data_IF_592061101381
#
_entry.id   IF_592061101381
#
_cell.length_a   1.000
_cell.length_b   1.000
_cell.length_c   1.000
_cell.angle_alpha   90.00
_cell.angle_beta   90.00
_cell.angle_gamma   90.00
#
_symmetry.space_group_name_H-M   'P 1'
#
loop_
_entity.id
_entity.type
_entity.pdbx_description
1 polymer ?
#
# COMPACT_ATOMS: atom_id res chain seq x y z
N UNK A 1 53.77 -54.40 18.89
CA UNK A 1 53.49 -53.44 17.80
C UNK A 1 52.07 -53.39 17.90
N UNK A 2 51.26 -52.24 18.14
CA UNK A 2 49.78 -51.74 18.14
C UNK A 2 48.28 -52.99 17.62
N UNK A 3 47.64 -52.75 18.48
CA UNK A 3 46.78 -51.34 18.90
C UNK A 3 45.87 -51.53 19.89
N UNK A 4 45.72 -51.13 21.19
CA UNK A 4 45.23 -50.92 22.57
C UNK A 4 43.92 -49.81 22.41
N UNK A 5 42.86 -50.05 22.13
CA UNK A 5 42.18 -48.71 21.61
C UNK A 5 40.58 -49.52 22.28
N UNK A 6 40.15 -50.04 23.25
CA UNK A 6 38.84 -49.35 23.59
C UNK A 6 38.64 -49.60 25.63
N UNK A 7 38.99 -48.49 25.89
CA UNK A 7 38.62 -47.91 26.99
C UNK A 7 37.71 -46.52 27.09
N UNK A 8 36.59 -47.17 27.77
CA UNK A 8 35.45 -45.77 27.87
C UNK A 8 34.86 -45.49 27.09
N UNK A 9 33.69 -46.10 26.54
CA UNK A 9 32.25 -45.71 26.66
C UNK A 9 30.97 -46.56 27.24
N UNK A 10 30.92 -45.65 28.69
CA UNK A 10 29.58 -46.03 29.05
C UNK A 10 28.47 -45.42 28.22
N UNK A 11 27.66 -45.82 27.93
CA UNK A 11 26.38 -45.26 27.34
C UNK A 11 25.74 -43.55 27.80
N UNK A 12 25.82 -43.10 26.48
CA UNK A 12 25.47 -41.63 26.50
C UNK A 12 24.31 -41.69 27.70
N UNK A 13 23.36 -42.35 27.44
CA UNK A 13 22.32 -42.47 28.14
C UNK A 13 21.71 -43.79 28.60
N UNK A 14 21.54 -44.15 29.68
CA UNK A 14 21.45 -45.61 30.40
C UNK A 14 19.73 -45.92 29.52
N UNK A 15 19.10 -45.58 29.31
CA UNK A 15 16.96 -45.89 28.95
C UNK A 15 17.06 -45.46 27.39
N UNK A 16 17.74 -45.15 26.67
CA UNK A 16 18.07 -44.55 24.88
C UNK A 16 17.75 -46.10 24.26
N UNK A 17 16.98 -45.61 23.12
CA UNK A 17 17.22 -46.75 22.20
C UNK A 17 18.48 -47.04 21.48
N UNK A 18 18.92 -47.99 21.37
CA UNK A 18 20.32 -48.15 20.45
C UNK A 18 20.43 -47.44 19.31
N UNK A 19 21.70 -46.64 18.83
CA UNK A 19 21.65 -45.83 17.57
C UNK A 19 21.12 -46.47 16.09
N UNK A 20 20.15 -46.16 15.76
CA UNK A 20 19.49 -46.95 14.79
C UNK A 20 17.86 -46.83 14.85
N UNK A 21 17.58 -47.26 16.28
CA UNK A 21 16.20 -47.45 16.68
C UNK A 21 15.16 -46.40 17.17
N UNK A 22 14.06 -46.65 17.02
CA UNK A 22 13.04 -45.48 16.97
C UNK A 22 12.45 -45.62 18.66
N UNK A 23 12.80 -45.05 19.23
CA UNK A 23 12.02 -44.74 20.76
C UNK A 23 10.45 -44.70 20.79
N UNK A 24 9.97 -46.05 21.42
CA UNK A 24 8.94 -46.05 21.43
C UNK A 24 7.80 -45.57 22.86
N UNK A 25 7.03 -44.24 22.54
CA UNK A 25 6.71 -43.57 23.85
C UNK A 25 5.27 -44.73 24.15
N UNK A 26 5.41 -45.26 24.91
CA UNK A 26 4.41 -45.60 26.21
C UNK A 26 4.51 -46.96 27.23
N UNK A 27 4.54 -46.95 28.06
CA UNK A 27 4.43 -47.53 29.23
C UNK A 27 2.72 -48.44 29.49
N UNK A 28 2.46 -49.01 28.35
CA UNK A 28 1.41 -49.90 28.45
C UNK A 28 1.88 -51.23 28.17
N UNK A 29 2.08 -52.53 29.38
CA UNK A 29 1.75 -53.56 29.22
C UNK A 29 0.45 -53.96 29.59
N UNK A 30 -0.56 -53.73 28.79
CA UNK A 30 -1.85 -54.34 28.87
C UNK A 30 -2.60 -54.12 27.18
N UNK A 31 -2.93 -55.33 27.33
CA UNK A 31 -3.57 -56.11 25.36
C UNK A 31 -4.05 -54.39 24.18
N UNK A 32 -3.38 -54.02 23.11
CA UNK A 32 -3.83 -53.20 22.94
C UNK A 32 -4.79 -53.83 21.75
N UNK A 33 -6.03 -53.33 22.24
CA UNK A 33 -7.09 -53.16 21.32
C UNK A 33 -6.69 -52.34 19.79
N UNK A 34 -6.05 -52.80 18.99
CA UNK A 34 -5.19 -51.49 17.79
C UNK A 34 -6.53 -50.57 17.68
N UNK A 35 -6.15 -49.08 18.18
CA UNK A 35 -6.57 -48.40 17.87
C UNK A 35 -6.12 -48.02 16.65
N UNK A 36 -6.71 -47.30 15.35
CA UNK A 36 -5.76 -46.87 14.17
C UNK A 36 -4.53 -46.00 14.20
N UNK A 37 -3.72 -46.53 13.80
CA UNK A 37 -1.98 -45.64 13.78
C UNK A 37 -2.33 -44.67 13.66
N UNK A 38 -3.29 -43.92 12.90
CA UNK A 38 -3.78 -42.62 12.48
C UNK A 38 -4.96 -42.55 12.19
N UNK A 39 -5.57 -41.30 12.48
CA UNK A 39 -6.84 -40.51 12.28
C UNK A 39 -7.51 -40.69 10.56
N UNK A 40 -7.18 -42.20 10.36
CA UNK A 40 -7.73 -41.93 8.31
C UNK A 40 -8.87 -42.99 8.45
N UNK A 41 -9.82 -41.89 8.60
CA UNK A 41 -11.17 -43.09 7.97
C UNK A 41 -10.95 -43.21 6.10
N UNK A 42 -11.10 -44.35 5.74
CA UNK A 42 -10.62 -45.44 4.41
C UNK A 42 -11.85 -44.99 3.84
N UNK A 43 -11.71 -43.65 3.37
CA UNK A 43 -13.06 -43.51 1.91
C UNK A 43 -12.53 -43.19 1.07
N UNK A 44 -13.53 -43.48 0.00
CA UNK A 44 -13.34 -43.26 -1.40
C UNK A 44 -12.26 -42.17 -2.44
N UNK A 45 -12.70 -41.50 -1.71
CA UNK A 45 -12.00 -40.38 -1.98
C UNK A 45 -10.37 -40.05 -1.53
N UNK A 46 -9.48 -40.49 -2.02
CA UNK A 46 -8.44 -40.66 -1.80
C UNK A 46 -7.58 -40.44 -0.10
N UNK A 47 -6.83 -40.77 0.37
CA UNK A 47 -5.88 -40.39 1.63
C UNK A 47 -4.70 -39.91 1.42
N UNK A 48 -4.45 -38.94 0.25
CA UNK A 48 -3.07 -38.24 -0.02
C UNK A 48 -3.37 -36.94 1.09
N UNK A 49 -2.26 -37.12 2.19
CA UNK A 49 -2.16 -35.28 2.24
C UNK A 49 -1.61 -34.71 1.96
N UNK A 50 -1.86 -33.34 1.61
CA UNK A 50 -1.19 -32.51 0.53
C UNK A 50 -0.43 -32.01 1.04
N UNK A 51 0.67 -32.59 -0.12
CA UNK A 51 2.24 -32.01 -0.27
C UNK A 51 2.58 -30.74 -0.06
N UNK A 52 1.85 -29.88 -0.23
CA UNK A 52 1.73 -28.65 -0.47
C UNK A 52 0.03 -27.53 0.29
N UNK A 53 0.04 -26.73 0.81
CA UNK A 53 -0.80 -25.67 1.19
C UNK A 53 -1.80 -25.49 0.34
N UNK A 54 -3.21 -25.39 0.52
CA UNK A 54 -4.43 -25.52 -0.21
C UNK A 54 -5.22 -24.08 0.27
N UNK A 55 -5.34 -23.69 1.40
CA UNK A 55 -6.53 -23.19 1.88
C UNK A 55 -5.51 -23.26 2.78
N UNK A 56 -5.83 -21.12 2.72
CA UNK A 56 -4.12 -20.91 3.88
C UNK A 56 -4.85 -19.49 4.42
N UNK A 57 -4.14 -19.50 5.86
CA UNK A 57 -4.33 -17.97 6.82
C UNK A 57 -3.13 -17.59 6.93
N UNK A 58 -2.78 -16.05 6.92
CA UNK A 58 -2.04 -15.30 6.77
C UNK A 58 -1.33 -15.32 8.01
N UNK A 59 -1.34 -13.69 8.57
CA UNK A 59 -0.81 -13.29 9.44
C UNK A 59 -1.66 -13.05 10.81
N UNK A 60 -1.08 -13.69 11.85
CA UNK A 60 -1.48 -13.87 13.06
C UNK A 60 -0.78 -13.06 14.15
N UNK A 61 -0.72 -12.21 14.69
CA UNK A 61 0.06 -11.36 15.57
C UNK A 61 -0.03 -11.99 17.51
N UNK A 62 0.40 -11.92 18.49
CA UNK A 62 0.85 -12.09 19.37
C UNK A 62 1.31 -11.11 19.97
N UNK A 63 0.48 -10.38 21.34
CA UNK A 63 1.57 -9.60 22.26
C UNK A 63 1.22 -10.03 23.86
N UNK A 64 2.22 -9.72 24.65
CA UNK A 64 2.11 -10.05 26.11
C UNK A 64 1.87 -8.63 27.10
N UNK A 65 1.08 -8.75 27.26
CA UNK A 65 1.36 -7.60 28.45
C UNK A 65 1.45 -8.41 29.96
N UNK A 66 1.40 -7.32 30.73
CA UNK A 66 1.54 -7.38 32.50
C UNK A 66 1.01 -8.64 33.07
N UNK A 67 -0.72 -8.46 32.55
CA UNK A 67 -1.97 -9.21 33.04
C UNK A 67 -1.91 -10.43 32.44
N UNK A 68 -1.71 -10.83 31.27
CA UNK A 68 -2.07 -11.78 30.14
C UNK A 68 -1.05 -11.65 28.58
N UNK A 69 -2.14 -12.57 27.94
CA UNK A 69 -1.37 -12.04 26.23
C UNK A 69 -2.86 -12.32 25.48
N UNK A 70 -2.86 -11.32 24.16
CA UNK A 70 -3.94 -10.94 23.14
C UNK A 70 -3.10 -11.68 21.78
N UNK A 71 -4.44 -12.45 20.97
CA UNK A 71 -3.68 -12.74 19.86
C UNK A 71 -4.55 -12.36 19.10
N UNK A 72 -4.50 -11.77 17.61
CA UNK A 72 -5.25 -11.40 16.58
C UNK A 72 -5.14 -11.87 15.41
N UNK A 73 -6.10 -11.97 14.72
CA UNK A 73 -6.21 -12.67 13.38
C UNK A 73 -7.28 -12.59 12.32
N UNK A 74 -6.94 -11.75 11.20
CA UNK A 74 -7.76 -11.38 10.38
C UNK A 74 -9.16 -12.87 10.19
N UNK A 75 -9.84 -12.88 9.71
CA UNK A 75 -11.14 -13.69 9.66
C UNK A 75 -11.06 -14.41 7.98
N UNK A 76 -10.27 -14.05 7.26
CA UNK A 76 -10.25 -14.78 6.01
C UNK A 76 -9.33 -15.81 6.01
N UNK A 77 -9.48 -17.32 4.47
CA UNK A 77 -8.79 -18.39 4.30
C UNK A 77 -9.11 -18.28 3.11
N UNK A 78 -7.83 -18.20 2.37
CA UNK A 78 -7.10 -17.55 0.94
C UNK A 78 -7.10 -19.15 0.11
N UNK A 79 -7.54 -19.34 -0.97
CA UNK A 79 -7.39 -20.68 -1.94
C UNK A 79 -6.57 -19.59 -2.99
N UNK A 80 -5.17 -19.90 -3.07
CA UNK A 80 -4.11 -18.88 -4.00
C UNK A 80 -4.70 -17.40 -4.14
N UNK A 81 -4.56 -16.86 -4.88
CA UNK A 81 -5.50 -15.39 -4.93
C UNK A 81 -6.75 -15.50 -4.87
N UNK A 82 -7.71 -16.60 -4.49
CA UNK A 82 -9.01 -16.08 -4.06
C UNK A 82 -9.01 -16.03 -2.79
N UNK A 83 -9.87 -15.14 -2.62
CA UNK A 83 -10.52 -15.14 -1.09
C UNK A 83 -11.74 -15.83 -0.94
N UNK A 84 -11.58 -16.96 -0.65
CA UNK A 84 -12.41 -18.37 -0.38
C UNK A 84 -13.39 -18.22 0.70
N UNK A 85 -13.13 -18.29 1.99
CA UNK A 85 -13.78 -17.98 3.21
C UNK A 85 -13.10 -17.11 4.04
N UNK A 86 -14.10 -15.97 3.96
CA UNK A 86 -14.02 -14.54 4.71
C UNK A 86 -14.02 -14.26 6.00
N UNK A 87 -15.23 -15.38 6.54
CA UNK A 87 -15.42 -15.38 7.83
C UNK A 87 -15.27 -17.04 8.90
N UNK A 88 -14.03 -17.36 8.74
CA UNK A 88 -13.58 -18.01 9.59
C UNK A 88 -12.81 -17.29 10.93
N UNK A 89 -13.18 -17.71 12.26
CA UNK A 89 -12.36 -17.99 12.85
C UNK A 89 -10.73 -18.69 13.01
N UNK A 90 -9.49 -18.36 13.20
CA UNK A 90 -8.05 -18.46 13.06
C UNK A 90 -7.13 -18.13 14.53
N UNK A 91 -8.24 -17.39 15.24
CA UNK A 91 -7.67 -18.02 16.95
C UNK A 91 -8.86 -18.63 17.70
N UNK A 92 -7.80 -19.44 18.22
CA UNK A 92 -9.03 -20.50 18.70
C UNK A 92 -8.66 -20.36 20.19
N UNK A 93 -9.98 -20.70 21.27
CA UNK A 93 -9.68 -21.03 22.64
C UNK A 93 -9.51 -22.54 22.86
N UNK A 94 -8.15 -23.01 23.44
CA UNK A 94 -7.91 -24.29 23.61
C UNK A 94 -8.48 -25.10 24.63
N UNK A 95 -8.23 -24.33 26.37
CA UNK A 95 -8.60 -24.26 27.36
C UNK A 95 -8.98 -23.34 28.20
N UNK A 96 -9.02 -23.28 29.62
CA UNK A 96 -9.54 -21.85 29.83
C UNK A 96 -8.18 -21.11 29.65
N UNK A 97 -6.61 -21.52 30.06
CA UNK A 97 -5.97 -20.48 30.10
C UNK A 97 -4.65 -20.86 29.04
N UNK A 98 -4.90 -21.24 27.96
CA UNK A 98 -4.27 -21.88 26.41
C UNK A 98 -5.35 -21.13 25.30
N UNK A 99 -4.56 -19.73 24.36
CA UNK A 99 -5.20 -19.75 22.97
C UNK A 99 -4.20 -19.91 21.90
N UNK A 100 -4.57 -20.73 20.81
CA UNK A 100 -3.73 -20.76 19.28
C UNK A 100 -4.18 -19.95 18.56
N UNK A 101 -3.22 -19.45 17.93
CA UNK A 101 -3.51 -18.58 16.20
C UNK A 101 -3.00 -19.48 15.12
N UNK A 102 -3.76 -19.98 14.33
CA UNK A 102 -3.27 -20.56 13.35
C UNK A 102 -3.12 -19.36 11.78
N UNK A 103 -1.39 -19.75 11.46
CA UNK A 103 -1.31 -19.48 10.15
C UNK A 103 -0.73 -20.62 9.47
N UNK A 104 -0.74 -20.53 8.05
CA UNK A 104 -0.58 -21.52 7.19
C UNK A 104 -1.64 -22.15 6.73
N UNK A 105 -1.74 -23.83 6.12
CA UNK A 105 -2.66 -24.52 6.13
C UNK A 105 -3.69 -24.83 7.00
N UNK A 106 -5.06 -24.15 6.06
CA UNK A 106 -6.34 -24.60 7.44
C UNK A 106 -6.73 -25.57 7.90
N UNK A 107 -6.52 -26.90 7.10
CA UNK A 107 -7.06 -27.70 7.43
C UNK A 107 -5.83 -29.03 8.04
N UNK A 108 -5.13 -28.82 8.15
CA UNK A 108 -4.03 -28.79 9.31
C UNK A 108 -4.26 -28.44 10.54
N UNK A 109 -3.96 -26.74 10.57
CA UNK A 109 -4.73 -26.33 12.04
C UNK A 109 -6.16 -27.11 12.94
N UNK A 110 -7.00 -27.41 11.59
CA UNK A 110 -7.93 -27.89 12.46
C UNK A 110 -7.63 -29.31 12.77
N UNK A 111 -6.92 -30.38 12.09
CA UNK A 111 -6.54 -31.21 12.77
C UNK A 111 -5.56 -31.36 14.16
N UNK A 112 -4.92 -30.22 14.03
CA UNK A 112 -3.89 -29.69 15.50
C UNK A 112 -4.93 -29.47 16.26
N UNK A 113 -5.77 -28.59 16.17
CA UNK A 113 -6.86 -28.36 17.12
C UNK A 113 -7.88 -29.67 17.43
N UNK A 114 -8.12 -30.63 16.64
CA UNK A 114 -8.87 -31.40 17.07
C UNK A 114 -8.05 -32.61 18.16
N UNK A 115 -6.74 -32.63 17.92
CA UNK A 115 -5.70 -33.07 18.92
C UNK A 115 -5.02 -32.98 19.65
N UNK A 116 -5.63 -31.46 20.04
CA UNK A 116 -4.60 -30.54 21.25
C UNK A 116 -5.62 -30.81 22.58
N UNK A 117 -4.54 -31.76 23.37
CA UNK A 117 -5.19 -31.76 24.76
C UNK A 117 -4.62 -31.05 25.74
N UNK A 118 -5.20 -30.90 26.81
CA UNK A 118 -4.71 -29.72 27.99
C UNK A 118 -3.40 -29.47 28.21
N UNK A 119 -2.16 -30.46 27.57
CA UNK A 119 -1.18 -30.64 28.10
C UNK A 119 -0.09 -29.64 27.41
N UNK A 120 -0.38 -28.25 26.58
CA UNK A 120 0.25 -27.37 25.82
C UNK A 120 1.45 -26.75 26.72
N UNK A 121 1.20 -26.43 27.85
CA UNK A 121 2.08 -25.39 28.53
C UNK A 121 3.10 -26.21 29.06
N UNK A 122 3.41 -27.46 29.31
CA UNK A 122 4.36 -28.32 30.16
C UNK A 122 5.45 -28.51 29.28
N UNK A 123 5.35 -29.18 28.19
CA UNK A 123 6.07 -30.60 27.43
C UNK A 123 6.13 -30.24 25.99
N UNK A 124 6.51 -28.78 25.48
CA UNK A 124 6.79 -28.50 24.26
C UNK A 124 6.24 -29.43 23.71
N UNK A 125 4.83 -29.81 23.31
CA UNK A 125 4.33 -30.56 22.53
C UNK A 125 4.13 -30.07 21.33
N UNK A 126 3.68 -29.07 20.99
CA UNK A 126 3.83 -28.91 19.31
C UNK A 126 5.38 -28.78 18.58
N UNK A 127 5.95 -28.21 19.52
CA UNK A 127 7.60 -28.54 18.58
C UNK A 127 7.68 -30.07 18.34
N UNK A 128 7.69 -30.97 19.56
CA UNK A 128 7.67 -32.48 18.99
C UNK A 128 7.11 -33.19 17.73
N UNK A 129 5.62 -32.44 17.92
CA UNK A 129 4.83 -33.09 16.72
C UNK A 129 5.36 -32.38 15.66
N UNK A 130 5.36 -31.37 15.43
CA UNK A 130 5.94 -30.40 14.05
C UNK A 130 7.19 -31.65 13.49
N UNK A 131 8.07 -31.32 14.94
CA UNK A 131 9.48 -31.76 14.45
C UNK A 131 9.26 -33.71 13.85
N UNK A 132 8.68 -34.22 14.53
CA UNK A 132 8.44 -35.98 13.97
C UNK A 132 8.00 -35.71 12.95
N UNK A 133 6.53 -34.98 12.73
CA UNK A 133 6.11 -34.96 11.10
C UNK A 133 7.11 -34.58 10.71
N UNK A 134 7.81 -33.40 10.35
CA UNK A 134 8.88 -33.10 9.37
C UNK A 134 10.26 -34.28 9.17
N UNK A 135 10.24 -34.69 10.42
CA UNK A 135 11.67 -36.21 10.38
C UNK A 135 11.09 -36.97 9.65
N UNK A 136 9.36 -37.63 9.63
CA UNK A 136 9.09 -38.56 8.48
C UNK A 136 8.78 -37.67 7.05
N UNK A 137 8.91 -36.75 6.38
CA UNK A 137 9.26 -36.18 5.39
C UNK A 137 7.73 -35.94 5.24
N UNK A 138 6.54 -35.89 6.38
CA UNK A 138 5.09 -35.15 5.66
C UNK A 138 4.70 -34.29 6.86
N UNK A 139 5.55 -33.14 6.86
CA UNK A 139 5.07 -31.98 7.70
C UNK A 139 3.50 -31.86 7.49
N UNK A 140 3.38 -30.73 8.88
CA UNK A 140 2.30 -30.25 8.93
C UNK A 140 2.22 -28.54 8.56
N UNK A 141 1.97 -27.70 7.48
CA UNK A 141 2.16 -26.84 6.85
C UNK A 141 0.82 -25.88 7.40
N UNK A 142 1.63 -25.63 9.24
CA UNK A 142 1.58 -24.55 9.76
C UNK A 142 2.33 -23.52 10.34
N UNK A 143 1.76 -22.95 10.96
CA UNK A 143 2.69 -21.56 11.33
C UNK A 143 2.07 -21.14 12.49
N UNK A 144 2.72 -20.88 13.86
CA UNK A 144 0.83 -20.78 14.87
C UNK A 144 1.63 -20.13 15.93
N UNK A 145 1.14 -19.40 16.45
CA UNK A 145 1.08 -18.67 17.81
C UNK A 145 0.25 -19.14 19.22
N UNK A 146 1.45 -20.07 19.82
CA UNK A 146 0.57 -19.96 21.26
C UNK A 146 0.52 -19.15 22.11
N UNK A 147 -0.44 -18.86 22.88
CA UNK A 147 -0.34 -17.55 24.09
C UNK A 147 -0.64 -18.30 24.99
N UNK A 148 -0.82 -18.29 26.63
CA UNK A 148 -1.54 -18.37 27.68
C UNK A 148 -1.14 -17.58 28.99
N UNK A 149 -1.93 -18.53 29.92
CA UNK A 149 -1.37 -17.79 31.34
C UNK A 149 -1.16 -19.11 32.00
N UNK A 150 0.26 -19.20 32.42
CA UNK A 150 -0.34 -20.68 33.36
C UNK A 150 -0.54 -20.64 34.78
N UNK A 151 -0.49 -21.79 35.90
CA UNK A 151 -1.38 -21.66 36.80
C UNK A 151 -1.56 -21.01 38.05
N UNK A 152 0.17 -20.22 37.90
CA UNK A 152 0.46 -19.04 38.49
C UNK A 152 0.42 -17.61 38.21
N UNK A 153 -0.30 -17.31 37.27
CA UNK A 153 -0.38 -16.27 36.34
C UNK A 153 0.73 -15.80 35.80
N UNK A 154 1.68 -16.38 35.53
CA UNK A 154 2.80 -15.82 34.66
C UNK A 154 2.23 -16.01 33.12
N UNK A 155 1.67 -14.81 32.28
CA UNK A 155 1.88 -14.92 30.33
C UNK A 155 2.83 -15.47 30.03
N UNK A 156 2.57 -16.38 29.06
CA UNK A 156 3.40 -17.00 28.22
C UNK A 156 3.40 -16.95 26.96
N UNK A 157 3.86 -16.55 25.94
CA UNK A 157 3.73 -16.19 24.32
C UNK A 157 4.84 -16.72 23.52
N UNK A 158 4.62 -17.60 22.54
CA UNK A 158 5.96 -18.64 21.89
C UNK A 158 5.17 -18.24 19.99
N UNK A 159 6.26 -18.56 19.17
CA UNK A 159 5.95 -18.92 17.71
C UNK A 159 6.31 -20.35 17.63
N UNK A 160 5.92 -21.20 16.86
CA UNK A 160 5.93 -22.57 16.59
C UNK A 160 6.40 -22.44 14.75
N UNK A 161 7.28 -22.84 14.24
CA UNK A 161 6.97 -22.39 12.43
C UNK A 161 7.03 -24.13 12.51
N UNK A 162 6.48 -24.36 10.80
CA UNK A 162 6.40 -25.87 9.95
C UNK A 162 7.76 -26.46 10.71
N UNK A 163 8.81 -26.44 10.88
CA UNK A 163 10.00 -27.49 10.80
C UNK A 163 10.25 -27.61 12.60
N UNK A 164 8.81 -26.90 13.29
CA UNK A 164 9.14 -27.37 14.78
C UNK A 164 10.14 -26.58 15.54
N UNK A 165 10.72 -25.40 15.25
CA UNK A 165 11.48 -24.12 16.09
C UNK A 165 10.45 -23.45 16.42
N UNK A 166 10.63 -23.40 17.47
CA UNK A 166 9.80 -22.20 18.64
C UNK A 166 10.89 -21.70 19.15
N UNK A 167 10.08 -19.99 19.57
CA UNK A 167 11.03 -18.79 19.79
C UNK A 167 9.92 -18.27 20.73
N UNK A 168 10.01 -18.13 21.70
CA UNK A 168 9.73 -16.97 23.23
C UNK A 168 9.96 -15.77 23.08
N UNK A 169 9.08 -14.81 22.79
CA UNK A 169 9.10 -13.22 23.30
C UNK A 169 8.05 -12.54 23.45
N UNK A 170 8.04 -11.42 24.25
CA UNK A 170 6.85 -10.68 24.13
C UNK A 170 5.90 -10.09 23.12
N UNK A 171 6.51 -10.30 21.94
CA UNK A 171 5.89 -10.41 20.78
C UNK A 171 6.32 -11.21 19.63
N UNK A 172 5.19 -11.62 19.12
CA UNK A 172 5.52 -12.90 18.17
C UNK A 172 4.41 -12.65 17.02
N UNK A 173 5.00 -13.28 15.60
CA UNK A 173 3.74 -13.55 14.33
C UNK A 173 4.02 -14.48 13.78
N UNK A 174 3.18 -14.53 12.68
CA UNK A 174 3.40 -15.39 11.39
C UNK A 174 2.97 -14.36 10.52
N UNK A 175 3.88 -15.20 8.95
CA UNK A 175 3.26 -14.66 8.18
C UNK A 175 4.16 -13.43 7.63
N UNK A 176 2.66 -12.37 7.33
CA UNK A 176 3.64 -11.43 6.73
C UNK A 176 3.37 -10.38 7.80
N UNK A 177 2.50 -10.46 9.13
CA UNK A 177 2.80 -9.93 10.55
C UNK A 177 4.43 -9.87 11.38
N UNK A 178 5.15 -10.42 11.07
CA UNK A 178 6.18 -10.64 11.10
C UNK A 178 7.45 -9.74 10.87
N UNK A 179 6.59 -9.07 9.63
CA UNK A 179 7.74 -7.99 8.65
C UNK A 179 7.27 -6.37 9.04
N UNK A 180 5.80 -6.89 8.85
CA UNK A 180 4.88 -5.18 9.52
C UNK A 180 4.25 -5.15 10.73
N UNK A 181 3.90 -6.33 11.58
CA UNK A 181 3.49 -6.00 13.07
C UNK A 181 4.69 -5.45 14.26
N UNK A 182 6.14 -6.85 13.84
CA UNK A 182 6.86 -6.74 15.33
C UNK A 182 7.25 -5.72 15.05
N UNK A 183 8.07 -5.07 14.24
CA UNK A 183 8.83 -3.44 14.12
C UNK A 183 7.91 -2.69 14.40
N UNK A 184 6.48 -2.33 14.42
CA UNK A 184 5.74 -0.92 15.24
C UNK A 184 5.49 -1.56 16.62
N UNK A 185 5.27 -2.71 17.28
CA UNK A 185 5.19 -3.42 18.41
C UNK A 185 6.96 -3.00 19.49
N UNK A 186 7.88 -2.90 18.82
CA UNK A 186 9.28 -3.32 19.50
C UNK A 186 9.09 -1.76 19.48
N UNK A 187 9.09 -1.03 18.32
CA UNK A 187 9.12 0.65 18.69
C UNK A 187 8.36 1.19 20.04
N UNK A 188 7.44 0.80 19.87
CA UNK A 188 6.41 1.38 21.20
C UNK A 188 6.61 0.51 22.48
N UNK A 189 7.64 -0.03 22.58
CA UNK A 189 7.55 -1.11 23.58
C UNK A 189 8.42 0.24 24.85
N UNK A 190 7.67 0.17 26.39
CA UNK A 190 8.34 0.44 27.05
C UNK A 190 9.72 -0.30 27.64
N UNK A 191 10.10 1.04 28.17
CA UNK A 191 11.62 0.16 28.37
C UNK A 191 11.83 -0.37 29.89
N UNK A 192 10.97 0.20 30.46
CA UNK A 192 11.23 0.13 31.93
C UNK A 192 9.95 -1.17 32.72
N UNK A 193 8.98 -1.03 31.81
CA UNK A 193 7.67 -2.37 32.48
C UNK A 193 7.00 -2.85 31.12
N UNK A 194 6.51 -4.31 31.28
CA UNK A 194 5.88 -4.44 30.02
C UNK A 194 4.27 -3.58 29.66
N UNK A 195 3.74 -4.18 28.67
CA UNK A 195 2.58 -3.51 28.00
C UNK A 195 1.51 -3.71 29.08
N UNK A 196 0.46 -2.42 28.81
CA UNK A 196 -0.43 -2.62 29.91
C UNK A 196 -1.38 -3.04 28.96
N UNK A 197 -2.54 -4.18 29.40
CA UNK A 197 -3.91 -4.62 28.36
C UNK A 197 -4.23 -3.56 26.95
N UNK A 198 -4.67 -2.10 27.61
CA UNK A 198 -5.61 -1.37 26.79
C UNK A 198 -3.88 -0.65 25.97
N UNK A 199 -2.77 -0.65 25.98
CA UNK A 199 -1.73 -0.27 25.10
C UNK A 199 -1.91 -1.59 24.47
N UNK A 200 -1.54 -3.09 24.50
CA UNK A 200 -1.55 -4.39 23.94
C UNK A 200 -2.65 -4.28 22.82
N UNK A 201 -4.23 -3.83 23.21
CA UNK A 201 -5.00 -3.69 22.33
C UNK A 201 -4.89 -2.48 21.46
N UNK A 202 -4.35 -1.32 22.04
CA UNK A 202 -4.73 -0.22 20.98
C UNK A 202 -3.78 -0.79 19.17
N UNK A 203 -2.07 -1.71 20.16
CA UNK A 203 -1.06 -1.72 19.16
C UNK A 203 -1.93 -2.86 18.10
N UNK A 204 -2.69 -3.77 18.83
CA UNK A 204 -2.82 -4.98 18.31
C UNK A 204 -4.10 -4.12 16.73
N UNK A 205 -4.93 -3.19 17.42
CA UNK A 205 -5.39 -2.33 16.45
C UNK A 205 -4.62 -1.99 14.93
N UNK A 206 -3.61 -0.90 15.52
CA UNK A 206 -2.89 -0.43 14.86
C UNK A 206 -1.61 -1.36 13.98
N UNK A 207 -1.53 -2.44 14.14
CA UNK A 207 -0.82 -3.60 13.42
C UNK A 207 -1.95 -4.27 13.07
N UNK A 208 -2.96 -4.46 12.84
CA UNK A 208 -4.02 -4.80 12.02
C UNK A 208 -4.79 -3.90 10.94
N UNK A 209 -4.82 -2.74 11.22
CA UNK A 209 -4.73 -1.54 10.28
C UNK A 209 -3.80 -1.49 8.94
N UNK A 210 -2.38 -1.68 9.65
CA UNK A 210 -1.31 -1.61 8.68
C UNK A 210 -1.03 -2.95 7.76
N UNK A 211 -1.75 -4.11 8.53
CA UNK A 211 -1.40 -5.45 7.97
C UNK A 211 -2.97 -5.18 6.95
N UNK A 212 -4.11 -4.57 6.94
CA UNK A 212 -4.97 -4.87 6.32
C UNK A 212 -4.45 -4.11 4.52
N UNK A 213 -3.70 -2.73 4.99
CA UNK A 213 -3.32 -2.07 4.11
C UNK A 213 -2.11 -2.56 2.96
N UNK A 214 -1.06 -3.70 3.76
CA UNK A 214 -0.05 -3.96 3.01
C UNK A 214 -0.31 -5.36 2.82
N UNK A 215 -0.83 -6.18 3.37
CA UNK A 215 -1.13 -7.55 2.77
C UNK A 215 -2.18 -7.78 1.94
N UNK A 216 -1.79 -8.20 0.86
CA UNK A 216 -2.96 -8.45 -0.13
C UNK A 216 -3.92 -9.98 0.44
N UNK A 217 -3.73 -10.60 0.83
CA UNK A 217 -4.01 -12.05 1.41
C UNK A 217 -4.96 -11.61 3.16
N UNK A 218 -5.11 -9.93 3.82
CA UNK A 218 -5.65 -9.97 4.92
C UNK A 218 -7.08 -9.46 4.31
N UNK A 219 -8.26 -9.43 5.09
CA UNK A 219 -9.84 -8.88 5.16
C UNK A 219 -9.67 -7.78 6.50
N UNK A 220 -10.65 -6.92 6.43
CA UNK A 220 -11.11 -5.75 7.11
C UNK A 220 -11.48 -6.17 8.68
N UNK A 221 -11.89 -7.34 8.69
CA UNK A 221 -12.76 -7.84 9.66
C UNK A 221 -11.27 -9.10 10.12
N UNK A 222 -11.23 -8.90 11.60
CA UNK A 222 -10.81 -9.27 12.83
C UNK A 222 -11.24 -10.05 13.87
N UNK A 223 -10.59 -11.01 14.72
CA UNK A 223 -10.63 -11.24 15.89
C UNK A 223 -9.60 -11.01 17.17
N UNK A 224 -9.97 -11.14 18.21
CA UNK A 224 -8.96 -11.14 19.35
C UNK A 224 -9.22 -12.01 20.06
N UNK A 225 -8.14 -12.92 20.47
CA UNK A 225 -8.57 -14.11 21.62
C UNK A 225 -7.30 -13.32 22.80
N UNK A 226 -8.00 -13.00 23.88
CA UNK A 226 -7.63 -12.60 25.00
C UNK A 226 -7.65 -13.33 26.38
N UNK A 227 -6.16 -13.56 26.84
CA UNK A 227 -6.01 -14.87 28.08
C UNK A 227 -5.43 -14.11 29.04
N UNK A 228 -6.02 -14.03 30.24
CA UNK A 228 -5.49 -13.35 31.47
C UNK A 228 -5.49 -14.36 33.14
N UNK A 229 -5.41 -14.69 33.81
CA UNK A 229 -5.61 -15.32 35.48
C UNK A 229 -7.12 -15.70 35.38
N UNK A 230 -7.60 -14.90 34.40
CA UNK A 230 -9.50 -14.88 35.63
C UNK A 230 -9.68 -15.99 34.02
N UNK A 231 -8.97 -16.45 32.55
CA UNK A 231 -9.07 -17.21 32.00
C UNK A 231 -8.87 -16.58 30.25
N UNK A 232 -9.18 -17.15 29.09
CA UNK A 232 -9.42 -17.02 27.92
C UNK A 232 -10.76 -16.94 27.44
N UNK A 233 -10.82 -16.04 26.42
CA UNK A 233 -11.95 -15.73 25.88
C UNK A 233 -11.61 -15.63 24.28
N UNK A 234 -12.77 -15.15 23.38
CA UNK A 234 -11.94 -15.21 21.82
C UNK A 234 -13.17 -13.70 21.87
N UNK A 235 -12.83 -12.43 21.14
CA UNK A 235 -13.40 -11.53 20.63
C UNK A 235 -13.66 -10.99 19.91
N UNK A 236 -14.68 -10.23 19.14
CA UNK A 236 -15.20 -9.68 17.95
C UNK A 236 -16.13 -10.31 17.09
N UNK A 237 -16.45 -10.17 16.01
CA UNK A 237 -15.85 -9.31 14.83
C UNK A 237 -15.50 -8.26 15.08
N UNK A 238 -14.07 -7.56 15.14
CA UNK A 238 -14.20 -5.76 15.00
C UNK A 238 -13.75 -5.64 13.47
N UNK A 239 -13.69 -4.88 13.21
CA UNK A 239 -13.28 -4.29 11.65
C UNK A 239 -12.02 -3.22 11.40
N UNK A 240 -11.30 -3.30 10.93
CA UNK A 240 -10.60 -1.97 10.66
C UNK A 240 -10.56 -0.87 10.40
N UNK A 241 -10.13 0.12 11.12
CA UNK A 241 -10.42 1.80 10.51
C UNK A 241 -9.97 2.23 9.75
N UNK A 242 -10.26 2.25 8.45
CA UNK A 242 -10.68 2.45 7.29
C UNK A 242 -10.00 3.99 6.73
N UNK A 243 -8.63 4.45 6.69
CA UNK A 243 -8.45 6.03 6.61
C UNK A 243 -8.10 6.12 5.46
N UNK A 244 -8.62 6.62 4.22
CA UNK A 244 -8.28 6.47 2.65
C UNK A 244 -8.34 7.74 2.11
N UNK A 245 -8.17 8.54 3.48
CA UNK A 245 -7.85 10.71 3.03
C UNK A 245 -7.09 10.75 2.15
N UNK A 246 -5.35 9.95 2.48
CA UNK A 246 -4.44 9.94 1.73
C UNK A 246 -4.53 9.97 0.10
N UNK A 247 -5.84 8.82 -0.25
CA UNK A 247 -6.44 8.87 -1.80
C UNK A 247 -7.45 9.70 -2.15
N UNK A 248 -7.88 10.36 -1.32
CA UNK A 248 -8.57 11.56 -1.49
C UNK A 248 -8.05 12.90 -1.58
N UNK A 249 -6.62 12.71 -1.39
CA UNK A 249 -5.26 14.03 -1.62
C UNK A 249 -5.20 14.22 -2.97
N UNK A 250 -5.98 13.63 -3.96
CA UNK A 250 -6.15 14.13 -5.24
C UNK A 250 -6.86 15.59 -5.44
N UNK A 251 -5.95 16.22 -4.88
CA UNK A 251 -6.45 17.81 -4.95
C UNK A 251 -6.76 18.15 -6.07
N UNK A 252 -7.54 18.10 -6.92
CA UNK A 252 -8.33 18.29 -8.18
C UNK A 252 -7.99 19.75 -8.87
N UNK A 253 -6.79 20.80 -8.47
CA UNK A 253 -6.26 22.08 -8.82
C UNK A 253 -4.81 21.59 -9.38
N UNK A 254 -4.62 22.77 -10.18
CA UNK A 254 -3.53 22.84 -10.88
C UNK A 254 -2.97 23.92 -10.07
N UNK A 255 -1.66 23.79 -9.53
CA UNK A 255 -0.75 24.62 -9.11
C UNK A 255 0.52 24.80 -9.93
N UNK A 256 0.89 26.30 -9.23
CA UNK A 256 2.40 26.74 -9.84
C UNK A 256 3.39 25.64 -9.87
N UNK A 257 4.03 25.74 -11.10
CA UNK A 257 5.25 25.09 -11.85
C UNK A 257 5.01 23.52 -12.42
N UNK A 258 3.15 23.30 -12.42
CA UNK A 258 2.50 22.46 -12.96
C UNK A 258 3.26 22.05 -14.14
N UNK A 259 3.37 20.92 -15.02
CA UNK A 259 3.74 20.86 -16.29
C UNK A 259 2.39 19.96 -16.71
N UNK A 260 1.78 20.41 -17.80
CA UNK A 260 0.62 20.31 -18.24
C UNK A 260 0.12 20.20 -19.68
N UNK A 261 -1.20 19.49 -20.21
CA UNK A 261 -1.41 19.57 -21.78
C UNK A 261 -3.03 19.87 -21.65
N UNK A 262 -3.07 21.17 -22.21
CA UNK A 262 -4.26 21.81 -22.61
C UNK A 262 -4.75 21.36 -23.46
N UNK A 263 -5.86 20.56 -23.61
CA UNK A 263 -6.72 19.86 -24.22
C UNK A 263 -8.16 21.31 -24.80
N UNK A 264 -8.26 21.35 -26.20
CA UNK A 264 -9.64 22.14 -26.12
C UNK A 264 -10.93 20.94 -26.45
N UNK A 265 -11.59 21.71 -25.67
CA UNK A 265 -13.06 20.49 -24.96
C UNK A 265 -13.32 20.73 -26.48
N UNK A 266 -13.85 21.42 -27.49
CA UNK A 266 -14.80 21.45 -28.73
C UNK A 266 -13.88 20.42 -29.75
N UNK A 267 -12.87 20.96 -30.02
CA UNK A 267 -11.72 19.99 -30.95
C UNK A 267 -11.26 18.48 -30.45
N UNK A 268 -11.11 18.43 -29.01
CA UNK A 268 -10.12 17.21 -28.91
C UNK A 268 -8.85 17.34 -29.21
N UNK A 269 -8.49 18.66 -29.62
CA UNK A 269 -6.87 18.85 -29.94
C UNK A 269 -6.31 19.47 -28.56
N UNK A 270 -4.76 19.20 -28.58
CA UNK A 270 -3.90 19.87 -27.64
C UNK A 270 -3.39 20.65 -27.85
N UNK A 271 -2.94 21.53 -27.01
CA UNK A 271 -1.87 22.94 -27.42
C UNK A 271 -0.13 22.62 -27.50
N UNK A 272 -0.38 23.22 -28.53
CA UNK A 272 1.04 22.35 -29.22
C UNK A 272 1.82 23.54 -30.22
N UNK A 273 3.47 23.16 -29.51
CA UNK A 273 4.11 24.45 -30.34
C UNK A 273 5.52 23.55 -30.79
N UNK A 274 6.67 23.95 -31.43
CA UNK A 274 7.53 23.34 -32.32
C UNK A 274 8.14 24.57 -33.15
N UNK A 275 9.90 24.30 -33.15
CA UNK A 275 10.68 24.84 -33.69
C UNK A 275 10.29 25.11 -35.44
N UNK A 276 8.95 25.29 -35.78
CA UNK A 276 8.64 26.29 -36.60
C UNK A 276 8.06 27.73 -36.51
N UNK A 277 8.27 28.45 -37.55
CA UNK A 277 7.92 29.66 -37.28
C UNK A 277 6.54 29.85 -38.48
N UNK A 278 5.52 30.71 -38.03
CA UNK A 278 4.96 31.20 -39.15
C UNK A 278 5.35 31.75 -40.45
N UNK A 279 4.95 31.96 -41.77
CA UNK A 279 5.56 32.39 -42.79
C UNK A 279 4.50 33.81 -42.69
N UNK A 280 3.88 34.30 -42.41
CA UNK A 280 2.92 35.05 -42.09
C UNK A 280 2.71 35.35 -41.05
N UNK A 281 1.80 36.85 -40.65
CA UNK A 281 1.72 37.39 -39.57
C UNK A 281 3.09 37.92 -38.93
N UNK A 282 3.35 38.08 -37.46
CA UNK A 282 4.61 38.59 -36.58
C UNK A 282 6.00 37.33 -37.29
N UNK A 283 5.60 36.62 -37.96
CA UNK A 283 6.77 35.32 -38.11
C UNK A 283 7.79 34.60 -36.79
N UNK A 284 7.33 34.84 -35.58
CA UNK A 284 7.51 33.54 -34.73
C UNK A 284 6.76 32.71 -34.67
N UNK A 285 7.19 32.13 -33.74
CA UNK A 285 7.03 30.01 -33.42
C UNK A 285 5.84 30.08 -33.59
N UNK A 286 5.38 29.05 -34.29
CA UNK A 286 3.82 28.51 -34.94
C UNK A 286 3.50 27.61 -33.21
N UNK A 287 2.01 28.39 -32.55
CA UNK A 287 1.53 27.51 -31.81
C UNK A 287 0.07 27.02 -32.47
N UNK A 288 0.15 25.74 -32.59
CA UNK A 288 -0.64 24.96 -33.68
C UNK A 288 -1.62 23.92 -32.02
N UNK A 289 -2.62 23.22 -32.87
CA UNK A 289 -3.43 21.60 -31.95
C UNK A 289 -3.18 20.67 -33.08
N UNK A 290 -2.51 19.72 -31.77
CA UNK A 290 -2.52 18.53 -32.46
C UNK A 290 -3.46 17.29 -32.24
N UNK A 291 -3.73 16.34 -32.26
CA UNK A 291 -4.35 15.14 -31.89
C UNK A 291 -3.87 14.20 -31.04
N UNK A 292 -2.14 14.16 -31.27
CA UNK A 292 -1.19 13.20 -30.83
C UNK A 292 -1.74 13.77 -28.96
N UNK A 293 -1.66 12.71 -28.22
CA UNK A 293 -1.77 12.01 -26.95
C UNK A 293 -0.01 12.45 -26.42
N UNK A 294 0.50 11.76 -26.68
CA UNK A 294 2.15 11.29 -26.47
C UNK A 294 2.99 12.37 -27.34
N UNK A 295 2.86 13.61 -27.58
CA UNK A 295 3.40 14.44 -27.99
C UNK A 295 4.12 15.51 -27.08
N UNK A 296 5.55 15.37 -26.70
CA UNK A 296 5.93 16.29 -25.94
C UNK A 296 6.10 17.85 -25.97
N UNK A 297 5.71 17.93 -27.09
CA UNK A 297 5.38 19.16 -27.12
C UNK A 297 4.44 19.79 -27.48
N UNK A 298 3.33 19.44 -26.31
CA UNK A 298 2.28 19.70 -26.28
C UNK A 298 2.29 20.02 -24.92
N UNK A 299 3.41 19.96 -23.79
CA UNK A 299 4.42 20.28 -22.55
C UNK A 299 3.73 21.74 -22.69
N UNK A 300 3.49 22.38 -21.86
CA UNK A 300 3.30 23.80 -20.99
C UNK A 300 3.56 23.48 -18.99
N UNK A 301 4.83 24.70 -18.69
CA UNK A 301 4.93 24.89 -17.46
C UNK A 301 3.90 25.99 -17.19
N UNK A 302 3.30 26.27 -16.25
CA UNK A 302 2.32 26.90 -15.40
C UNK A 302 3.41 27.79 -14.60
N UNK A 303 3.92 29.07 -14.93
CA UNK A 303 4.47 30.48 -14.12
C UNK A 303 3.40 31.50 -13.67
N UNK A 304 4.07 32.34 -12.97
CA UNK A 304 3.49 33.69 -12.24
C UNK A 304 3.77 34.40 -13.26
N UNK A 305 3.13 35.13 -13.61
CA UNK A 305 3.02 36.57 -14.51
C UNK A 305 4.74 37.35 -14.63
N UNK A 306 5.06 38.14 -15.24
CA UNK A 306 6.57 38.83 -14.97
C UNK A 306 6.76 39.41 -14.07
N UNK A 307 7.52 39.21 -13.39
CA UNK A 307 8.09 39.81 -12.25
C UNK A 307 7.28 39.42 -10.25
N UNK A 308 6.54 38.38 -10.94
CA UNK A 308 5.88 37.94 -9.36
C UNK A 308 6.53 36.72 -9.75
N UNK A 309 6.59 36.30 -8.24
CA UNK A 309 6.84 34.88 -7.51
C UNK A 309 5.52 33.99 -7.24
N UNK A 310 5.48 32.91 -7.81
CA UNK A 310 4.75 32.17 -7.22
C UNK A 310 5.31 30.61 -6.64
N UNK A 311 5.13 30.16 -5.35
CA UNK A 311 5.78 29.23 -4.92
C UNK A 311 5.29 27.74 -5.64
N UNK A 312 6.04 27.10 -5.68
CA UNK A 312 6.18 26.19 -6.05
C UNK A 312 5.28 24.97 -5.04
N UNK A 313 3.72 24.72 -6.12
CA UNK A 313 2.62 23.39 -5.34
C UNK A 313 1.44 24.46 -5.23
N UNK A 314 1.75 26.16 -5.11
CA UNK A 314 0.35 26.84 -4.85
C UNK A 314 -0.34 26.81 -5.54
N UNK A 315 -2.05 26.59 -5.26
CA UNK A 315 -2.92 26.56 -6.12
C UNK A 315 -3.16 27.97 -7.10
N UNK A 316 -3.26 27.76 -8.20
CA UNK A 316 -3.84 28.82 -8.97
C UNK A 316 -5.19 29.49 -8.81
N UNK A 317 -5.74 30.65 -8.07
CA UNK A 317 -7.44 31.18 -7.84
C UNK A 317 -7.72 31.40 -9.42
N UNK A 318 -8.91 31.47 -9.10
CA UNK A 318 -9.23 31.77 -10.41
C UNK A 318 -9.39 33.72 -10.54
N UNK A 319 -9.32 33.81 -11.74
CA UNK A 319 -8.82 35.31 -12.10
C UNK A 319 -7.17 35.72 -12.01
N UNK A 320 -6.41 34.55 -11.65
CA UNK A 320 -5.24 35.03 -11.56
C UNK A 320 -4.57 34.67 -12.74
N UNK A 321 -3.56 35.87 -12.94
CA UNK A 321 -2.87 35.83 -14.21
C UNK A 321 -1.37 35.14 -13.84
N UNK A 322 -1.09 34.55 -15.53
CA UNK A 322 -0.40 33.29 -15.36
C UNK A 322 0.18 33.15 -16.70
N UNK A 323 1.35 33.10 -16.88
CA UNK A 323 2.12 32.05 -18.36
C UNK A 323 2.71 30.95 -18.26
N UNK A 324 2.02 30.81 -19.58
CA UNK A 324 2.36 29.08 -20.21
C UNK A 324 3.41 28.93 -20.88
N UNK A 325 4.52 28.61 -20.08
CA UNK A 325 6.22 28.38 -21.04
C UNK A 325 6.00 27.00 -21.47
N UNK A 326 6.10 27.04 -23.16
CA UNK A 326 6.76 25.59 -23.80
C UNK A 326 7.87 24.91 -23.15
N UNK A 327 7.84 23.42 -22.55
CA UNK A 327 8.93 23.01 -21.81
C UNK A 327 9.61 22.62 -22.95
N UNK A 328 9.60 22.79 -24.17
CA UNK A 328 10.91 21.48 -25.20
C UNK A 328 11.62 23.06 -25.67
N UNK A 329 11.00 24.11 -26.09
CA UNK A 329 11.17 25.55 -26.75
C UNK A 329 11.94 26.66 -26.00
N UNK A 330 11.29 26.59 -24.39
CA UNK A 330 11.49 27.64 -23.38
C UNK A 330 10.92 28.49 -23.78
N UNK A 331 10.03 28.77 -24.81
CA UNK A 331 9.33 30.38 -25.03
C UNK A 331 7.77 30.43 -24.40
N UNK A 332 7.32 31.30 -24.32
CA UNK A 332 5.75 31.35 -23.77
C UNK A 332 4.82 31.87 -24.62
N UNK A 333 3.22 31.15 -24.37
CA UNK A 333 2.31 31.40 -25.22
C UNK A 333 2.10 32.98 -25.01
N UNK A 334 1.97 33.57 -26.22
CA UNK A 334 2.06 35.19 -26.79
C UNK A 334 0.90 35.42 -27.26
N UNK A 335 0.43 36.56 -27.22
CA UNK A 335 -0.63 36.91 -28.35
C UNK A 335 -0.42 38.67 -28.32
N UNK A 336 -0.57 38.85 -29.94
CA UNK A 336 -0.16 40.57 -29.83
C UNK A 336 -1.13 40.91 -31.05
N UNK A 337 -1.19 42.35 -31.44
CA UNK A 337 -2.11 42.56 -32.67
C UNK A 337 -1.68 42.35 -34.00
N UNK A 338 -1.12 40.83 -34.19
CA UNK A 338 -1.03 40.25 -35.52
C UNK A 338 -1.95 39.55 -35.91
N UNK A 339 -2.73 39.42 -37.48
CA UNK A 339 -4.02 38.85 -37.74
C UNK A 339 -2.93 37.19 -38.15
N UNK A 340 -3.52 35.94 -37.88
CA UNK A 340 -3.98 34.69 -37.85
C UNK A 340 -3.28 34.17 -39.29
N UNK A 341 -2.54 33.31 -39.72
CA UNK A 341 -2.49 32.68 -41.17
C UNK A 341 -3.41 32.23 -41.71
N UNK A 342 -3.98 31.76 -41.12
CA UNK A 342 -5.51 31.47 -41.90
C UNK A 342 -6.73 32.00 -41.66
N UNK A 343 -7.20 32.11 -40.77
CA UNK A 343 -8.54 32.42 -40.36
C UNK A 343 -8.22 34.28 -40.12
N UNK A 344 -7.30 34.92 -40.06
CA UNK A 344 -7.32 36.35 -40.30
C UNK A 344 -7.85 36.49 -38.34
N UNK A 345 -7.98 35.87 -37.81
CA UNK A 345 -8.52 36.16 -36.13
C UNK A 345 -6.94 36.87 -35.79
N UNK A 346 -6.98 36.94 -34.23
CA UNK A 346 -5.91 37.29 -33.25
C UNK A 346 -4.36 36.28 -33.46
N UNK A 347 -3.53 36.41 -33.58
CA UNK A 347 -2.34 35.25 -34.00
C UNK A 347 -1.99 35.00 -32.85
N UNK A 348 -1.79 33.78 -32.05
CA UNK A 348 -1.25 33.17 -31.44
C UNK A 348 -0.28 32.68 -31.37
N UNK A 349 0.95 32.99 -30.54
CA UNK A 349 2.47 32.36 -30.82
C UNK A 349 3.11 32.17 -30.04
N UNK A 350 4.52 31.65 -29.94
CA UNK A 350 5.39 31.37 -28.93
C UNK A 350 6.23 32.66 -28.96
N UNK A 351 6.82 32.83 -27.84
CA UNK A 351 7.49 34.27 -27.91
C UNK A 351 8.66 33.95 -26.83
N UNK A 352 9.80 34.68 -27.15
CA UNK A 352 10.73 35.33 -25.78
C UNK A 352 11.45 33.97 -25.67
N UNK A 353 12.35 33.80 -25.00
CA UNK A 353 13.70 32.81 -25.02
C UNK A 353 13.35 32.52 -23.49
N UNK A 354 14.33 31.75 -22.84
CA UNK A 354 14.73 30.93 -21.52
C UNK A 354 13.39 31.09 -20.83
N UNK A 355 12.23 31.36 -21.36
CA UNK A 355 10.89 31.57 -20.31
C UNK A 355 10.73 33.42 -20.08
N UNK A 356 11.72 34.23 -20.85
CA UNK A 356 11.63 35.63 -21.06
C UNK A 356 10.58 35.87 -22.17
N UNK A 357 10.02 37.28 -21.47
CA UNK A 357 9.40 38.14 -23.01
C UNK A 357 8.94 38.79 -21.93
N UNK A 358 7.35 39.35 -22.63
CA UNK A 358 6.94 40.68 -22.24
C UNK A 358 5.90 40.37 -21.55
N UNK A 359 4.96 41.88 -21.59
CA UNK A 359 3.34 41.80 -21.62
C UNK A 359 2.49 40.60 -22.16
N UNK A 360 2.90 40.76 -23.58
CA UNK A 360 1.89 39.61 -23.94
C UNK A 360 1.81 38.17 -23.53
N UNK A 361 2.55 37.82 -23.32
CA UNK A 361 2.63 36.34 -22.51
C UNK A 361 1.82 36.54 -21.34
N UNK A 362 1.18 37.21 -20.57
CA UNK A 362 0.22 37.10 -19.90
C UNK A 362 -1.46 36.95 -20.09
N UNK A 363 -1.57 35.75 -19.44
CA UNK A 363 -3.35 35.44 -19.47
C UNK A 363 -3.84 35.03 -18.16
N UNK A 364 -4.97 35.63 -18.36
CA UNK A 364 -6.27 35.44 -17.13
C UNK A 364 -6.73 34.39 -17.01
N UNK A 365 -6.84 33.75 -16.07
CA UNK A 365 -7.94 31.96 -16.41
C UNK A 365 -9.04 32.40 -15.15
N UNK A 366 -9.73 32.37 -16.49
CA UNK A 366 -11.54 32.37 -16.30
C UNK A 366 -11.74 31.09 -16.36
N UNK A 367 -12.52 30.64 -14.76
CA UNK A 367 -13.27 29.48 -14.04
C UNK A 367 -14.65 30.02 -13.76
N UNK A 368 -15.43 29.04 -13.11
CA UNK A 368 -16.69 28.82 -12.23
C UNK A 368 -16.11 28.85 -11.08
N UNK A 369 -15.01 27.75 -10.84
CA UNK A 369 -14.41 27.77 -9.23
C UNK A 369 -13.25 28.44 -8.48
N UNK A 370 -13.16 28.52 -7.15
CA UNK A 370 -12.63 29.47 -6.39
C UNK A 370 -11.30 29.49 -6.85
N UNK A 371 -10.91 28.17 -7.50
CA UNK A 371 -9.38 27.99 -8.95
C UNK A 371 -9.99 27.02 -9.47
N UNK A 372 -8.68 26.88 -10.17
CA UNK A 372 -8.52 26.40 -11.54
C UNK A 372 -8.21 24.36 -11.12
N UNK A 373 -9.08 24.52 -11.29
CA UNK A 373 -9.64 22.19 -11.15
C UNK A 373 -9.11 21.73 -12.26
N UNK A 374 -8.34 20.75 -12.30
CA UNK A 374 -7.93 20.31 -13.37
C UNK A 374 -9.07 19.55 -14.65
N UNK A 375 -9.52 19.09 -13.90
CA UNK A 375 -11.07 18.40 -14.88
C UNK A 375 -11.99 19.47 -15.25
N UNK A 376 -12.30 20.68 -14.71
CA UNK A 376 -13.26 21.73 -15.17
C UNK A 376 -12.61 22.94 -16.29
N UNK A 377 -14.12 23.02 -17.08
CA UNK A 377 -13.55 23.83 -18.35
C UNK A 377 -13.21 24.57 -17.70
N UNK A 378 -11.79 25.51 -18.25
CA UNK A 378 -11.30 26.98 -18.08
C UNK A 378 -11.38 27.76 -19.88
N UNK A 379 -11.29 29.22 -19.39
CA UNK A 379 -11.09 29.91 -20.56
C UNK A 379 -9.58 30.64 -20.06
N UNK A 380 -8.66 30.77 -21.10
CA UNK A 380 -7.51 31.51 -21.11
C UNK A 380 -7.46 32.78 -21.64
N UNK A 381 -7.77 34.17 -21.13
CA UNK A 381 -7.99 35.42 -21.74
C UNK A 381 -6.61 36.39 -21.58
N UNK A 382 -6.29 36.75 -22.76
CA UNK A 382 -5.08 36.93 -22.84
C UNK A 382 -5.16 39.17 -22.61
N UNK A 383 -4.31 39.52 -21.69
CA UNK A 383 -4.27 40.67 -20.80
C UNK A 383 -4.08 41.60 -22.04
N UNK A 384 -3.44 41.89 -22.86
CA UNK A 384 -3.26 43.13 -23.09
C UNK A 384 -4.27 43.40 -24.30
N UNK A 385 -4.52 42.33 -24.83
CA UNK A 385 -5.40 42.44 -26.12
C UNK A 385 -6.89 42.04 -25.89
N UNK A 386 -7.25 41.20 -24.46
CA UNK A 386 -8.90 41.06 -24.15
C UNK A 386 -9.18 40.01 -24.33
N UNK A 387 -8.18 39.27 -25.93
CA UNK A 387 -8.73 37.81 -26.67
C UNK A 387 -8.97 36.74 -25.90
N UNK A 388 -9.93 35.83 -26.37
CA UNK A 388 -9.80 34.51 -25.59
C UNK A 388 -9.19 33.33 -26.15
N UNK A 389 -7.81 32.95 -25.75
CA UNK A 389 -7.43 31.48 -26.81
C UNK A 389 -8.30 30.60 -27.19
N UNK A 390 -8.34 30.12 -28.32
CA UNK A 390 -9.16 29.23 -28.97
C UNK A 390 -8.88 28.68 -30.62
N UNK A 391 -9.66 27.91 -31.14
CA UNK A 391 -8.94 27.60 -32.37
C UNK A 391 -10.07 27.92 -33.28
N UNK A 392 -9.80 28.01 -34.26
CA UNK A 392 -10.43 28.49 -35.66
C UNK A 392 -11.21 27.77 -36.78
N UNK A 393 -10.66 26.50 -35.78
CA UNK A 393 -11.28 24.86 -36.89
C UNK A 393 -10.85 24.90 -38.52
N UNK A 394 -9.55 25.90 -38.71
CA UNK A 394 -8.89 25.42 -40.34
C UNK A 394 -7.64 24.91 -39.12
N UNK A 395 -7.53 24.00 -40.50
CA UNK A 395 -6.17 23.08 -40.42
C UNK A 395 -4.84 23.65 -41.54
N UNK A 396 -3.85 23.12 -41.31
CA UNK A 396 -2.31 23.83 -41.84
C UNK A 396 -1.88 22.67 -42.67
N UNK A 397 -1.91 22.83 -43.71
CA UNK A 397 -0.61 22.00 -44.84
C UNK A 397 0.45 22.19 -44.24
N UNK A 398 1.61 22.04 -45.61
CA UNK A 398 2.82 21.78 -45.40
C UNK A 398 3.19 23.06 -44.53
N UNK A 399 4.50 22.54 -44.06
CA UNK A 399 5.22 21.42 -43.43
C UNK A 399 4.21 20.73 -42.23
N UNK A 400 3.54 21.70 -41.97
CA UNK A 400 3.19 20.82 -40.68
C UNK A 400 1.34 20.37 -40.80
N UNK A 401 1.12 19.42 -41.79
CA UNK A 401 -0.25 19.14 -42.14
C UNK A 401 -0.98 18.03 -40.84
N UNK A 402 -2.40 19.22 -41.25
CA UNK A 402 -3.08 18.51 -40.03
C UNK A 402 -3.27 19.17 -38.79
N UNK A 403 -2.27 19.79 -38.67
CA UNK A 403 -2.69 21.09 -37.35
C UNK A 403 -2.97 22.06 -37.21
N UNK A 404 -3.94 21.78 -36.64
CA UNK A 404 -5.22 23.19 -36.53
C UNK A 404 -4.72 24.44 -36.17
N UNK A 405 -5.18 25.42 -36.38
CA UNK A 405 -4.54 26.71 -36.06
C UNK A 405 -5.30 27.34 -34.77
N UNK A 406 -4.43 27.77 -34.08
CA UNK A 406 -4.82 28.50 -32.46
C UNK A 406 -4.42 29.60 -32.82
N UNK A 407 -5.42 30.30 -32.28
CA UNK A 407 -6.56 31.94 -32.56
C UNK A 407 -6.93 32.36 -31.35
N UNK A 408 -6.55 34.15 -31.31
CA UNK A 408 -7.24 34.93 -30.44
C UNK A 408 -8.45 35.44 -30.49
N UNK A 409 -10.07 35.12 -29.98
CA UNK A 409 -10.73 35.60 -30.35
C UNK A 409 -11.48 36.36 -29.75
N UNK A 410 -12.26 36.99 -29.94
CA UNK A 410 -12.88 38.42 -29.09
C UNK A 410 -14.07 37.89 -28.20
N UNK A 411 -14.74 36.64 -28.28
CA UNK A 411 -15.77 36.43 -27.51
C UNK A 411 -15.95 35.21 -26.88
N UNK A 412 -15.93 34.25 -25.23
CA UNK A 412 -16.02 33.22 -25.36
C UNK A 412 -17.14 32.37 -26.19
N UNK A 413 -16.56 31.51 -26.76
CA UNK A 413 -17.22 30.92 -28.41
C UNK A 413 -16.91 28.93 -28.10
N UNK A 414 -17.70 28.61 -29.23
CA UNK A 414 -17.33 27.24 -29.17
C UNK A 414 -15.20 27.57 -29.48
N UNK A 415 -14.44 26.59 -29.83
CA UNK A 415 -13.26 26.78 -29.48
C UNK A 415 -12.78 27.46 -28.28
N UNK A 416 -12.70 27.99 -27.75
CA UNK A 416 -12.30 28.45 -26.78
C UNK A 416 -12.61 27.77 -25.17
N UNK A 417 -12.93 26.78 -25.01
CA UNK A 417 -12.98 25.68 -23.59
C UNK A 417 -11.73 24.95 -23.68
N UNK A 418 -10.74 25.17 -22.75
CA UNK A 418 -9.62 24.02 -22.40
C UNK A 418 -10.09 23.12 -21.16
N UNK A 419 -10.03 22.30 -21.00
CA UNK A 419 -9.46 21.11 -19.92
C UNK A 419 -7.97 20.90 -20.00
N UNK A 420 -7.44 20.40 -18.72
CA UNK A 420 -6.26 19.82 -18.79
C UNK A 420 -6.78 18.87 -18.60
N UNK A 421 -5.23 18.10 -19.28
CA UNK A 421 -5.43 16.77 -19.76
C UNK A 421 -4.20 15.39 -18.62
N UNK A 422 -3.45 15.48 -19.71
CA UNK A 422 -2.47 14.76 -19.51
C UNK A 422 -1.61 16.27 -18.46
N UNK A 423 -0.27 15.25 -17.58
CA UNK A 423 0.42 16.17 -16.93
C UNK A 423 1.15 16.05 -15.50
N UNK A 424 2.26 16.76 -15.18
CA UNK A 424 3.01 16.04 -14.04
C UNK A 424 2.13 17.45 -13.00
N UNK A 425 1.61 17.57 -12.19
CA UNK A 425 0.89 18.35 -11.37
C UNK A 425 1.20 18.08 -10.09
N UNK A 426 1.92 18.88 -9.18
CA UNK A 426 2.68 18.96 -7.72
C UNK A 426 1.27 18.89 -7.11
N UNK A 427 1.75 18.33 -5.73
CA UNK A 427 0.65 18.50 -5.24
C UNK A 427 0.62 19.63 -4.43
N UNK A 428 -0.38 20.14 -4.13
CA UNK A 428 -0.57 21.33 -3.09
C UNK A 428 0.44 21.12 -1.26
N UNK A 429 1.11 22.33 -1.14
CA UNK A 429 1.75 22.67 0.13
C UNK A 429 0.10 22.52 0.96
N UNK A 430 0.33 21.45 2.00
CA UNK A 430 -0.47 21.16 3.28
C UNK A 430 -0.30 22.82 3.77
N UNK A 431 -1.79 23.81 3.82
CA UNK A 431 -1.44 24.80 4.92
C UNK A 431 -1.09 23.78 6.38
N UNK A 432 -0.12 24.38 6.86
CA UNK A 432 0.55 23.61 8.25
C UNK A 432 -0.74 24.52 9.29
N UNK A 433 -1.44 23.64 9.40
CA UNK A 433 -2.66 24.16 10.48
C UNK A 433 -1.15 24.18 12.38
N UNK A 434 -0.72 25.23 12.34
CA UNK A 434 0.02 25.63 13.45
C UNK A 434 1.22 24.67 14.08
N UNK A 435 2.56 25.02 13.48
CA UNK A 435 3.73 24.52 14.11
C UNK A 435 3.49 24.76 15.96
N UNK A 436 3.45 23.60 16.41
CA UNK A 436 4.05 23.41 17.84
C UNK A 436 5.25 22.81 17.07
N UNK A 437 6.40 23.80 17.55
CA UNK A 437 7.68 23.82 17.83
C UNK A 437 8.47 22.94 18.22
N UNK A 438 8.17 21.22 18.21
CA UNK A 438 8.85 20.28 19.18
C UNK A 438 10.48 20.71 18.82
N UNK A 439 10.96 21.70 19.34
CA UNK A 439 12.42 21.73 19.50
C UNK A 439 13.32 20.79 19.87
N UNK A 440 14.20 20.06 19.31
CA UNK A 440 15.05 18.77 19.45
C UNK A 440 16.02 19.76 20.50
N UNK A 441 16.23 19.60 21.96
CA UNK A 441 16.98 19.73 22.16
C UNK A 441 18.16 18.36 22.32
N UNK A 442 18.92 18.11 21.71
CA UNK A 442 20.34 16.76 21.96
C UNK A 442 20.74 17.07 23.35
N UNK A 443 20.97 16.51 24.37
CA UNK A 443 21.85 15.97 24.95
C UNK A 443 22.06 14.93 25.29
#
# INVERSE_FOLDING_TARGET
MLNNYNCLAQPLWQNGPVPGEFYNFTGGQSAVQKLPRELTTAGPYGTKHSTSSITTGSSVLGIRYDEGVMLAADTLVSYGSLARYQNIERVFKINKNILLGGGGDFADIQSIKRSIDQKMIEDHWMTRVLYNRRSRMNPLYIDVVVGGVDNQGTPYLANVDLRGRSHEDYVVATGFARHLAIPLVREKKPKDRDFTAVEASQLIRTCMEVLYYRDTRNISQYTVGVCSANGCGVEGPFQVNENWTGAATESNVVTCGSILKLLNSDYSFRLHSHDVKYGSGSGQQSVTGVEQKEDVNSHWVIKAQTGELCERGEPIACGSTVRLEHLSTKKNLHSHHFSSPLSGEQEVSAYGTDGLGDTGDHWEVVCSNDSWMRSAHVRLRHIDTGMYLGMSGRSYGRPISGQMEIVGVHKPQHGTRWTTAEGLYIVPKEKSSTHEEYAHSEL
#
